data_IF_928788082151
#
_entry.id   IF_928788082151
#
_cell.length_a   1.000
_cell.length_b   1.000
_cell.length_c   1.000
_cell.angle_alpha   90.00
_cell.angle_beta   90.00
_cell.angle_gamma   90.00
#
_symmetry.space_group_name_H-M   'P 1'
#
loop_
_entity.id
_entity.type
_entity.pdbx_description
1 polymer ?
#
# COMPACT_ATOMS: atom_id res chain seq x y z
N UNK A 1 -49.97 -62.40 -19.34
CA UNK A 1 -49.92 -60.91 -20.51
C UNK A 1 -50.93 -60.16 -19.13
N UNK A 2 -50.87 -59.14 -18.24
CA UNK A 2 -50.82 -58.37 -17.61
C UNK A 2 -49.97 -57.33 -17.17
N UNK A 3 -50.25 -55.94 -17.96
CA UNK A 3 -49.58 -54.89 -18.16
C UNK A 3 -49.92 -54.07 -17.17
N UNK A 4 -49.03 -53.32 -16.52
CA UNK A 4 -49.44 -52.67 -15.08
C UNK A 4 -49.12 -51.35 -15.38
N UNK A 5 -50.58 -50.53 -15.52
CA UNK A 5 -50.14 -48.93 -15.78
C UNK A 5 -49.42 -48.30 -14.89
N UNK A 6 -48.63 -47.44 -14.92
CA UNK A 6 -47.78 -46.52 -14.07
C UNK A 6 -48.93 -45.29 -14.26
N UNK A 7 -49.19 -44.55 -12.53
CA UNK A 7 -49.46 -42.99 -12.74
C UNK A 7 -48.04 -42.28 -12.92
N UNK A 8 -47.82 -41.39 -13.69
CA UNK A 8 -47.22 -40.00 -13.80
C UNK A 8 -47.49 -38.96 -12.65
N UNK A 9 -46.40 -38.92 -11.68
CA UNK A 9 -46.24 -37.78 -10.70
C UNK A 9 -45.19 -36.69 -11.36
N UNK A 10 -46.19 -35.52 -12.08
CA UNK A 10 -45.68 -34.39 -11.91
C UNK A 10 -45.56 -33.61 -10.66
N UNK A 11 -44.01 -33.45 -10.20
CA UNK A 11 -44.16 -32.38 -9.27
C UNK A 11 -42.75 -32.06 -8.80
N UNK A 12 -42.00 -30.92 -9.02
CA UNK A 12 -41.42 -29.97 -8.44
C UNK A 12 -40.45 -29.27 -9.34
N UNK A 13 -40.97 -28.11 -9.71
CA UNK A 13 -40.35 -27.00 -10.32
C UNK A 13 -39.05 -26.85 -9.60
N UNK A 14 -38.04 -26.09 -9.31
CA UNK A 14 -37.88 -25.18 -8.41
C UNK A 14 -36.12 -25.99 -8.15
N UNK A 15 -34.75 -26.19 -9.02
CA UNK A 15 -33.66 -26.28 -8.46
C UNK A 15 -32.81 -25.85 -9.57
N UNK A 16 -32.99 -24.70 -9.53
CA UNK A 16 -32.57 -23.20 -10.37
C UNK A 16 -32.24 -21.93 -9.46
N UNK A 17 -30.92 -21.51 -9.29
CA UNK A 17 -30.92 -20.11 -8.20
C UNK A 17 -30.46 -20.62 -6.98
N UNK A 18 -29.76 -21.17 -7.01
CA UNK A 18 -28.56 -20.66 -5.68
C UNK A 18 -27.47 -20.88 -5.10
N UNK A 19 -26.40 -20.33 -7.01
CA UNK A 19 -25.00 -20.85 -6.91
C UNK A 19 -24.50 -19.70 -7.81
N UNK A 20 -25.04 -18.47 -7.37
CA UNK A 20 -23.76 -17.03 -8.08
C UNK A 20 -23.57 -16.36 -7.15
N UNK A 21 -23.61 -16.58 -5.79
CA UNK A 21 -23.22 -15.46 -4.89
C UNK A 21 -21.87 -15.62 -3.95
N UNK A 22 -21.19 -16.43 -4.45
CA UNK A 22 -19.47 -16.64 -4.04
C UNK A 22 -18.41 -16.19 -4.38
N UNK A 23 -18.60 -15.04 -5.68
CA UNK A 23 -17.60 -14.62 -6.63
C UNK A 23 -16.91 -13.48 -6.42
N UNK A 24 -17.67 -12.36 -5.25
CA UNK A 24 -17.58 -10.78 -4.97
C UNK A 24 -16.77 -10.71 -4.01
N UNK A 25 -15.62 -11.54 -3.36
CA UNK A 25 -15.40 -11.36 -1.81
C UNK A 25 -13.98 -11.77 -1.70
N UNK A 26 -12.93 -11.70 -3.13
CA UNK A 26 -11.76 -11.46 -3.07
C UNK A 26 -10.54 -10.84 -4.32
N UNK A 27 -11.32 -9.50 -4.05
CA UNK A 27 -10.32 -8.61 -3.98
C UNK A 27 -9.02 -8.76 -2.99
N UNK A 28 -7.82 -9.41 -3.45
CA UNK A 28 -6.95 -9.46 -2.46
C UNK A 28 -6.61 -7.92 -1.67
N UNK A 29 -6.71 -7.88 -0.07
CA UNK A 29 -6.66 -6.48 0.72
C UNK A 29 -5.08 -6.32 -0.22
N UNK A 30 -4.78 -4.73 -0.50
CA UNK A 30 -3.37 -4.02 -0.79
C UNK A 30 -2.78 -4.07 0.08
N UNK A 31 -1.15 -4.73 -0.35
CA UNK A 31 -0.28 -5.29 0.78
C UNK A 31 -0.07 -3.99 1.08
N UNK A 32 0.45 -3.04 0.60
CA UNK A 32 0.45 -1.61 1.39
C UNK A 32 -0.81 -0.64 1.96
N UNK A 33 -1.81 -1.16 1.98
CA UNK A 33 -3.01 -0.27 2.31
C UNK A 33 -2.98 0.96 1.74
N UNK A 34 -3.92 1.50 1.56
CA UNK A 34 -4.32 2.43 0.48
C UNK A 34 -3.65 4.10 0.79
N UNK A 35 -3.26 4.07 2.21
CA UNK A 35 -2.35 5.46 2.56
C UNK A 35 -0.96 5.46 2.13
N UNK A 36 -0.57 3.76 2.54
CA UNK A 36 1.05 4.13 2.02
C UNK A 36 1.09 4.06 0.41
N UNK A 37 -0.13 3.44 -0.15
CA UNK A 37 -0.17 3.62 -1.93
C UNK A 37 -0.24 5.09 -2.15
N UNK A 38 -1.17 5.67 -1.81
CA UNK A 38 -1.22 7.09 -2.12
C UNK A 38 0.13 7.97 -2.00
N UNK A 39 0.75 7.76 -0.57
CA UNK A 39 1.67 8.17 -0.44
C UNK A 39 3.33 8.15 -1.26
N UNK A 40 3.53 6.95 -1.64
CA UNK A 40 4.34 6.37 -2.48
C UNK A 40 4.06 6.97 -3.94
N UNK A 41 2.94 7.11 -4.46
CA UNK A 41 2.82 8.06 -5.42
C UNK A 41 3.02 9.17 -6.12
N UNK A 42 2.30 9.76 -4.49
CA UNK A 42 2.50 11.51 -3.76
C UNK A 42 4.54 11.32 -3.89
N UNK A 43 4.98 10.72 -3.61
CA UNK A 43 6.57 10.71 -3.39
C UNK A 43 6.96 10.45 -4.97
N UNK A 44 6.68 9.84 -5.60
CA UNK A 44 7.27 9.57 -7.18
C UNK A 44 6.26 10.74 -7.80
N UNK A 45 5.67 11.83 -7.53
CA UNK A 45 5.36 13.16 -8.09
C UNK A 45 6.12 13.99 -7.51
N UNK A 46 7.12 13.66 -6.77
CA UNK A 46 7.66 15.27 -6.14
C UNK A 46 6.88 16.12 -5.35
N UNK A 47 5.73 15.37 -4.46
CA UNK A 47 4.72 16.21 -3.30
C UNK A 47 5.12 15.46 -2.20
N UNK A 48 6.37 16.01 -1.87
CA UNK A 48 6.85 15.67 -0.70
C UNK A 48 6.27 15.59 0.74
N UNK A 49 5.46 16.70 0.89
CA UNK A 49 4.42 17.04 2.40
C UNK A 49 3.19 16.79 1.93
N UNK A 50 2.41 16.22 0.99
CA UNK A 50 1.35 15.26 0.72
C UNK A 50 2.26 14.20 0.80
N UNK A 51 2.82 13.07 0.21
CA UNK A 51 3.55 11.92 1.11
C UNK A 51 3.79 11.70 2.75
N UNK A 52 4.67 12.53 2.76
CA UNK A 52 4.57 12.81 4.31
C UNK A 52 2.90 12.92 4.96
N UNK A 53 2.45 13.49 4.64
CA UNK A 53 1.28 13.63 5.38
C UNK A 53 0.69 12.08 5.60
N UNK A 54 0.23 11.66 3.86
CA UNK A 54 -0.26 10.39 3.85
C UNK A 54 0.34 8.67 4.18
N UNK A 55 2.05 9.00 4.94
CA UNK A 55 2.57 8.24 5.57
C UNK A 55 2.15 8.68 7.31
N UNK A 56 2.02 9.24 7.57
CA UNK A 56 1.62 9.85 8.74
C UNK A 56 0.30 9.27 8.72
N UNK A 57 -0.25 9.31 7.72
CA UNK A 57 -2.14 8.70 8.25
C UNK A 57 -1.91 7.27 8.37
N UNK A 58 -1.10 6.47 7.26
CA UNK A 58 -0.58 5.31 7.38
C UNK A 58 -0.20 4.97 8.95
N UNK A 59 0.70 5.97 9.09
CA UNK A 59 1.43 5.39 10.07
C UNK A 59 0.47 5.18 11.75
N UNK A 60 -0.63 6.58 11.74
CA UNK A 60 -1.25 6.71 12.65
C UNK A 60 -2.45 5.20 12.73
N UNK A 61 -2.91 4.96 11.92
CA UNK A 61 -3.92 4.12 11.60
C UNK A 61 -3.83 2.53 10.99
N UNK A 62 -2.76 2.34 10.60
CA UNK A 62 -2.60 0.72 10.06
C UNK A 62 -2.23 0.08 11.15
N UNK A 63 -2.64 -1.21 10.44
CA UNK A 63 -1.89 -2.17 11.24
C UNK A 63 -0.35 -2.38 11.06
N UNK A 64 0.12 -3.59 12.00
CA UNK A 64 2.02 -3.58 12.32
C UNK A 64 2.67 -3.42 10.66
N UNK A 65 1.76 -4.13 9.78
CA UNK A 65 2.63 -4.18 8.57
C UNK A 65 2.29 -3.13 7.80
N UNK A 66 1.32 -1.94 7.60
CA UNK A 66 1.33 -1.01 7.40
C UNK A 66 1.79 0.10 7.93
N UNK A 67 2.57 0.13 9.02
CA UNK A 67 2.82 0.82 10.14
C UNK A 67 4.36 0.72 9.66
N UNK A 68 4.78 -0.53 9.68
CA UNK A 68 6.33 -0.53 9.15
C UNK A 68 6.40 -0.39 7.80
N UNK A 69 5.74 -0.19 6.44
CA UNK A 69 5.96 0.20 5.33
C UNK A 69 5.46 2.10 5.21
N UNK A 70 4.90 1.99 6.55
CA UNK A 70 4.59 3.72 6.31
C UNK A 70 6.13 4.36 6.96
N UNK A 71 6.61 3.84 8.03
CA UNK A 71 7.85 4.30 8.49
C UNK A 71 8.98 3.82 7.63
N UNK A 72 9.23 3.19 6.73
CA UNK A 72 10.21 2.97 5.96
C UNK A 72 9.95 4.24 4.42
N UNK A 73 8.81 4.50 4.08
CA UNK A 73 8.32 5.21 2.65
C UNK A 73 8.92 6.35 4.13
N UNK A 74 7.96 6.82 4.85
CA UNK A 74 8.62 8.19 5.43
C UNK A 74 10.34 8.58 5.29
N UNK A 75 10.96 7.18 5.46
CA UNK A 75 12.27 7.63 5.94
C UNK A 75 12.68 7.87 4.30
N UNK A 76 12.31 7.31 3.67
CA UNK A 76 12.78 7.33 2.11
C UNK A 76 12.49 9.01 1.97
N UNK A 77 11.88 9.25 2.24
CA UNK A 77 10.73 10.46 1.69
C UNK A 77 11.77 11.40 2.17
N UNK A 78 12.30 11.56 3.48
CA UNK A 78 13.14 12.41 4.15
C UNK A 78 14.28 12.07 3.18
N UNK A 79 15.09 10.86 3.27
CA UNK A 79 16.34 10.74 2.17
C UNK A 79 16.53 11.14 1.26
N UNK A 80 14.91 11.14 -0.09
CA UNK A 80 15.74 11.89 -0.91
C UNK A 80 15.66 13.73 -1.10
N UNK A 81 14.62 13.87 0.18
CA UNK A 81 14.84 15.26 0.15
C UNK A 81 16.07 15.62 0.42
N UNK A 82 17.11 14.66 0.55
CA UNK A 82 18.45 14.92 1.57
C UNK A 82 18.54 15.29 3.21
N UNK A 83 17.10 15.34 4.07
CA UNK A 83 17.11 15.07 5.37
C UNK A 83 17.62 13.64 6.00
N UNK A 84 18.71 13.55 5.63
CA UNK A 84 19.27 12.28 6.31
C UNK A 84 19.01 11.75 8.00
N UNK A 85 19.89 12.79 8.29
CA UNK A 85 19.31 13.34 9.94
C UNK A 85 17.74 12.38 10.53
N UNK A 86 17.07 13.45 10.32
CA UNK A 86 15.70 13.37 10.15
C UNK A 86 14.98 11.44 9.65
N UNK A 87 15.69 11.16 8.46
CA UNK A 87 15.31 9.33 8.09
C UNK A 87 15.83 8.75 9.36
N UNK A 88 17.22 9.19 9.11
CA UNK A 88 17.75 8.16 10.64
C UNK A 88 17.81 8.06 12.13
N UNK A 89 16.57 9.16 11.86
CA UNK A 89 15.82 9.28 13.46
C UNK A 89 14.81 8.13 13.55
N UNK A 90 14.23 7.31 12.50
CA UNK A 90 13.27 6.85 12.51
C UNK A 90 13.71 5.39 12.23
N UNK A 91 14.58 4.85 12.22
CA UNK A 91 15.75 3.70 12.19
C UNK A 91 14.75 2.96 13.40
N UNK A 92 15.12 3.22 14.68
CA UNK A 92 14.19 2.98 15.99
C UNK A 92 12.77 2.23 15.98
N UNK A 93 12.15 2.77 15.48
CA UNK A 93 10.72 2.62 15.35
C UNK A 93 10.48 2.14 14.19
N UNK A 94 11.05 1.84 12.90
CA UNK A 94 11.23 1.19 11.92
C UNK A 94 11.51 -0.45 12.47
N UNK A 95 12.53 -0.59 13.09
CA UNK A 95 13.03 -2.18 13.41
C UNK A 95 11.83 -2.56 14.81
N UNK A 96 10.99 -1.93 15.69
CA UNK A 96 10.11 -2.05 16.41
C UNK A 96 9.13 -2.39 15.77
N UNK A 97 8.29 -1.65 15.00
CA UNK A 97 7.28 -1.99 13.73
C UNK A 97 7.32 -3.25 13.27
N UNK A 98 8.22 -3.42 12.57
CA UNK A 98 8.96 -4.49 11.64
C UNK A 98 8.84 -6.06 12.83
N UNK A 99 9.40 -5.94 13.38
CA UNK A 99 9.05 -6.98 14.79
C UNK A 99 7.70 -7.30 15.09
N UNK A 100 6.87 -6.23 15.30
CA UNK A 100 5.80 -6.53 15.57
C UNK A 100 4.90 -7.26 14.70
N UNK A 101 5.23 -7.00 13.25
CA UNK A 101 4.59 -7.34 12.10
C UNK A 101 5.10 -8.77 11.33
N UNK A 102 6.73 -8.93 11.53
CA UNK A 102 7.43 -10.02 11.32
C UNK A 102 7.76 -11.23 12.11
N UNK A 103 7.86 -10.81 13.71
CA UNK A 103 8.29 -11.36 15.25
C UNK A 103 9.59 -12.08 14.87
N UNK A 104 10.53 -11.28 13.80
CA UNK A 104 11.72 -11.38 13.76
C UNK A 104 12.50 -9.79 13.68
N UNK A 105 14.17 -9.94 14.35
CA UNK A 105 14.57 -8.60 14.55
C UNK A 105 15.37 -8.13 12.66
N UNK A 106 14.93 -7.01 12.06
CA UNK A 106 15.80 -6.00 11.57
C UNK A 106 16.67 -6.17 11.25
N UNK A 107 16.89 -6.50 10.18
CA UNK A 107 18.46 -6.14 9.94
C UNK A 107 18.49 -4.82 9.34
N UNK A 108 19.97 -4.02 9.33
CA UNK A 108 20.48 -2.81 9.24
C UNK A 108 20.25 -2.70 7.62
N UNK A 109 21.14 -3.91 6.97
CA UNK A 109 21.10 -4.16 5.58
C UNK A 109 19.67 -4.25 4.69
N UNK A 110 18.87 -4.92 5.62
CA UNK A 110 17.51 -5.24 4.83
C UNK A 110 17.09 -3.62 5.21
N UNK A 111 16.96 -2.94 6.13
CA UNK A 111 15.97 -1.41 6.18
C UNK A 111 16.46 -0.60 5.32
N UNK A 112 17.80 -0.65 5.23
CA UNK A 112 18.57 0.25 4.03
C UNK A 112 18.00 -0.11 2.94
N UNK A 113 18.17 -1.91 1.85
CA UNK A 113 17.55 -1.83 0.92
C UNK A 113 16.24 -1.77 0.53
N UNK A 114 15.12 -1.85 1.63
CA UNK A 114 13.65 -1.90 1.70
C UNK A 114 13.44 -0.45 1.31
N UNK A 115 14.15 0.85 2.34
CA UNK A 115 13.81 1.96 1.91
C UNK A 115 14.39 2.75 0.74
N UNK A 116 15.51 2.06 0.35
CA UNK A 116 16.13 2.30 -1.21
C UNK A 116 15.62 1.69 -2.44
N UNK A 117 14.49 1.22 -1.96
CA UNK A 117 13.56 0.72 -2.81
C UNK A 117 12.47 1.86 -3.56
N UNK A 118 12.26 2.03 -2.01
CA UNK A 118 10.82 3.20 -2.24
C UNK A 118 11.27 4.26 -3.21
N UNK A 119 12.76 4.53 -2.73
CA UNK A 119 13.56 6.00 -4.00
C UNK A 119 13.32 5.91 -4.99
N UNK A 120 14.01 4.56 -5.30
CA UNK A 120 14.27 3.48 -6.75
C UNK A 120 13.04 3.89 -7.58
N UNK A 121 11.83 3.22 -6.84
CA UNK A 121 10.22 3.24 -7.25
C UNK A 121 9.81 4.62 -7.91
N UNK A 122 9.99 5.94 -7.11
CA UNK A 122 9.62 7.04 -7.01
C UNK A 122 10.80 7.95 -7.83
N UNK A 123 12.13 8.07 -8.09
CA UNK A 123 13.02 7.95 -9.18
C UNK A 123 12.10 7.63 -10.53
N UNK A 124 12.37 6.06 -10.71
CA UNK A 124 11.50 5.47 -11.99
C UNK A 124 10.24 6.23 -12.48
N UNK A 125 8.97 6.68 -11.22
CA UNK A 125 7.32 6.95 -11.43
C UNK A 125 8.08 8.50 -12.10
N UNK A 126 8.79 9.58 -11.38
CA UNK A 126 9.73 11.00 -12.37
C UNK A 126 10.46 10.72 -13.48
N UNK A 127 11.35 9.41 -13.87
CA UNK A 127 11.72 9.75 -15.02
C UNK A 127 10.46 9.15 -16.02
N UNK A 128 9.62 8.66 -15.99
CA UNK A 128 8.38 8.16 -16.68
C UNK A 128 7.89 9.29 -17.05
N UNK A 129 7.10 10.01 -15.90
CA UNK A 129 6.31 11.54 -16.15
C UNK A 129 7.48 12.61 -16.48
N UNK A 130 8.68 12.21 -16.99
CA UNK A 130 9.74 13.33 -17.57
C UNK A 130 9.84 14.65 -16.81
N UNK A 131 10.03 14.10 -15.23
CA UNK A 131 10.13 15.08 -14.21
C UNK A 131 11.36 14.63 -13.53
N UNK A 132 11.99 15.86 -13.19
CA UNK A 132 13.29 16.04 -12.67
C UNK A 132 13.44 15.25 -11.99
N UNK A 133 14.61 14.20 -11.50
CA UNK A 133 14.71 13.06 -11.09
C UNK A 133 15.15 13.44 -9.08
N UNK A 134 15.65 14.27 -8.83
CA UNK A 134 16.06 15.49 -7.82
C UNK A 134 14.52 16.21 -7.20
N UNK A 135 13.26 16.24 -8.26
CA UNK A 135 12.44 17.60 -7.75
C UNK A 135 13.13 18.91 -7.81
N UNK A 136 13.92 18.94 -8.29
CA UNK A 136 14.23 20.05 -8.42
C UNK A 136 13.41 21.39 -9.34
N UNK A 137 13.42 22.74 -9.20
CA UNK A 137 12.67 23.55 -9.94
C UNK A 137 11.51 23.46 -10.04
N UNK A 138 10.57 22.60 -9.37
CA UNK A 138 9.59 22.47 -8.98
C UNK A 138 8.90 23.99 -8.16
N UNK A 139 7.82 24.50 -8.67
CA UNK A 139 7.37 25.60 -7.57
C UNK A 139 6.87 24.93 -6.33
N UNK A 140 7.36 25.64 -5.20
CA UNK A 140 6.65 24.97 -4.22
C UNK A 140 5.25 25.54 -4.01
N UNK A 141 4.31 24.59 -3.82
CA UNK A 141 2.82 24.35 -3.87
C UNK A 141 2.61 26.02 -3.21
N UNK A 142 2.06 27.46 -3.23
CA UNK A 142 1.71 28.45 -2.63
C UNK A 142 0.28 28.14 -2.14
N UNK A 143 0.66 27.45 -0.79
CA UNK A 143 -0.64 27.23 0.12
C UNK A 143 -0.99 29.06 0.09
N UNK A 144 -2.37 29.24 -0.83
CA UNK A 144 -2.87 30.53 -0.70
C UNK A 144 -2.56 30.92 0.33
N UNK A 145 -2.44 31.88 1.40
CA UNK A 145 -2.94 32.95 2.58
C UNK A 145 -4.03 33.71 2.02
N UNK A 146 -5.24 33.27 2.61
CA UNK A 146 -6.34 34.02 3.04
C UNK A 146 -6.76 33.56 4.45
#
# INVERSE_FOLDING_TARGET
MTLTILPQRLGRFGLAGALSALLLSSCAEDPMGPENRFALIAFGQCSYDQALMLADQAIAKGNADNIERGLMLKAAILRDRGDLQAAEALYPEIDAAWQAAKEKPLSESRRLRDIQMFIDIAHAERHAKGLDPSCQGRPKPEFGGQ
#
